data_IF_990272119590
#
_entry.id   IF_990272119590
#
_cell.length_a   1.000
_cell.length_b   1.000
_cell.length_c   1.000
_cell.angle_alpha   90.00
_cell.angle_beta   90.00
_cell.angle_gamma   90.00
#
_symmetry.space_group_name_H-M   'P 1'
#
loop_
_entity.id
_entity.type
_entity.pdbx_description
1 polymer ?
#
# COMPACT_ATOMS: atom_id res chain seq x y z
N UNK A 1 54.74 25.85 -72.24
CA UNK A 1 54.74 26.80 -71.75
C UNK A 1 54.07 27.16 -71.31
N UNK A 2 53.87 27.88 -69.70
CA UNK A 2 52.62 28.14 -68.95
C UNK A 2 51.85 27.45 -67.98
N UNK A 3 52.27 26.60 -66.98
CA UNK A 3 52.73 26.33 -65.67
C UNK A 3 51.31 27.35 -65.33
N UNK A 4 50.14 26.31 -64.39
CA UNK A 4 49.53 27.05 -63.16
C UNK A 4 49.25 26.27 -62.13
N UNK A 5 49.52 27.15 -61.07
CA UNK A 5 49.42 26.34 -59.58
C UNK A 5 47.83 26.35 -58.79
N UNK A 6 46.88 25.83 -58.74
CA UNK A 6 45.96 25.31 -57.94
C UNK A 6 46.52 25.29 -56.74
N UNK A 7 46.14 26.34 -55.94
CA UNK A 7 46.42 26.30 -54.37
C UNK A 7 45.00 25.56 -53.51
N UNK A 8 45.26 24.46 -53.44
CA UNK A 8 44.25 23.75 -51.89
C UNK A 8 44.54 23.95 -50.81
N UNK A 9 43.15 25.01 -50.70
CA UNK A 9 43.19 25.42 -48.95
C UNK A 9 42.38 24.56 -48.34
N UNK A 10 43.08 23.37 -47.52
CA UNK A 10 41.75 22.57 -46.99
C UNK A 10 41.50 23.61 -45.71
N UNK A 11 39.95 23.36 -45.80
CA UNK A 11 39.20 23.51 -44.92
C UNK A 11 39.35 22.66 -43.10
N UNK A 12 39.87 23.00 -42.09
CA UNK A 12 39.72 22.72 -41.43
C UNK A 12 38.86 22.58 -40.32
N UNK A 13 37.63 21.38 -40.08
CA UNK A 13 36.53 21.68 -39.36
C UNK A 13 36.99 21.40 -37.98
N UNK A 14 36.42 22.45 -37.03
CA UNK A 14 36.96 22.55 -35.84
C UNK A 14 35.75 21.98 -34.94
N UNK A 15 36.18 20.66 -34.25
CA UNK A 15 35.44 19.70 -33.56
C UNK A 15 34.10 20.57 -32.55
N UNK A 16 32.68 20.67 -33.25
CA UNK A 16 31.55 21.24 -32.42
C UNK A 16 32.08 20.07 -30.78
N UNK A 17 32.35 21.00 -29.59
CA UNK A 17 32.23 20.50 -28.19
C UNK A 17 30.91 20.48 -28.27
N UNK A 18 30.42 19.21 -27.68
CA UNK A 18 29.11 18.89 -27.21
C UNK A 18 29.15 18.71 -25.91
N UNK A 19 28.33 19.67 -25.34
CA UNK A 19 28.57 20.15 -23.64
C UNK A 19 27.17 19.29 -23.13
N UNK A 20 28.50 18.31 -22.65
CA UNK A 20 27.20 17.00 -21.93
C UNK A 20 27.09 18.02 -20.91
N UNK A 21 25.48 18.30 -20.58
CA UNK A 21 24.71 18.39 -19.45
C UNK A 21 24.73 17.42 -18.45
N UNK A 22 25.56 17.31 -17.34
CA UNK A 22 25.39 16.49 -15.97
C UNK A 22 24.40 17.48 -15.46
N UNK A 23 23.24 16.65 -15.31
CA UNK A 23 22.67 17.17 -14.30
C UNK A 23 22.63 16.27 -13.28
N UNK A 24 23.63 16.93 -12.32
CA UNK A 24 23.64 16.49 -10.69
C UNK A 24 22.38 16.51 -10.29
N UNK A 25 21.54 15.57 -10.22
CA UNK A 25 20.25 15.25 -9.39
C UNK A 25 20.29 15.53 -7.88
N UNK A 26 20.33 16.49 -7.18
CA UNK A 26 20.95 16.70 -5.96
C UNK A 26 19.96 15.56 -5.00
N UNK A 27 20.49 14.92 -4.40
CA UNK A 27 19.73 13.77 -3.51
C UNK A 27 18.18 14.50 -3.21
N UNK A 28 17.22 13.39 -3.39
CA UNK A 28 16.04 14.00 -2.79
C UNK A 28 15.73 13.56 -1.82
N UNK A 29 15.71 14.47 -0.24
CA UNK A 29 15.52 14.63 1.10
C UNK A 29 14.52 14.50 1.49
N UNK A 30 14.34 13.08 2.32
CA UNK A 30 13.07 13.11 3.22
C UNK A 30 12.48 13.82 3.89
N UNK A 31 12.04 14.77 3.75
CA UNK A 31 11.75 15.86 5.39
C UNK A 31 10.57 15.77 6.17
N UNK A 32 10.21 16.46 7.12
CA UNK A 32 8.88 16.24 7.53
C UNK A 32 7.93 17.24 6.98
N UNK A 33 7.20 16.77 5.88
CA UNK A 33 6.45 17.44 4.80
C UNK A 33 5.22 17.92 5.16
N UNK A 34 4.65 17.06 6.07
CA UNK A 34 3.52 17.03 6.91
C UNK A 34 2.06 16.16 5.59
N UNK A 35 1.57 16.61 5.38
CA UNK A 35 0.54 16.43 4.04
C UNK A 35 0.82 16.49 2.95
N UNK A 36 1.89 17.40 2.91
CA UNK A 36 2.09 18.83 1.73
C UNK A 36 2.70 17.65 0.57
N UNK A 37 2.63 17.89 -0.80
CA UNK A 37 3.04 17.50 -1.64
C UNK A 37 3.98 18.58 -2.37
N UNK A 38 5.09 17.00 -2.66
CA UNK A 38 6.18 18.40 -3.27
C UNK A 38 7.19 17.72 -3.56
N UNK A 39 8.81 17.70 -4.03
CA UNK A 39 9.46 16.75 -4.26
C UNK A 39 10.08 15.67 -2.86
N UNK A 40 9.84 16.40 -1.45
CA UNK A 40 10.44 15.33 -0.42
C UNK A 40 9.49 14.33 -0.06
N UNK A 41 8.14 14.91 -0.52
CA UNK A 41 6.78 13.70 -0.78
C UNK A 41 7.16 12.47 -1.50
N UNK A 42 7.96 13.15 -2.81
CA UNK A 42 8.06 11.87 -4.03
C UNK A 42 8.94 11.25 -3.03
N UNK A 43 9.90 11.43 -3.13
CA UNK A 43 11.22 10.90 -2.40
C UNK A 43 11.04 9.71 -0.88
N UNK A 44 10.04 10.31 -0.31
CA UNK A 44 9.14 9.50 0.86
C UNK A 44 8.41 8.22 0.40
N UNK A 45 7.70 8.66 -0.87
CA UNK A 45 6.85 7.64 -1.51
C UNK A 45 7.90 6.60 -2.08
N UNK A 46 8.93 6.77 -2.83
CA UNK A 46 10.08 5.94 -3.64
C UNK A 46 10.66 5.19 -2.23
N UNK A 47 10.95 5.47 -1.15
CA UNK A 47 11.07 4.99 -0.31
C UNK A 47 10.51 3.83 0.29
N UNK A 48 9.26 4.59 1.15
CA UNK A 48 7.93 3.54 1.42
C UNK A 48 8.00 2.53 0.74
N UNK A 49 8.02 2.67 -0.78
CA UNK A 49 7.75 1.41 -1.64
C UNK A 49 8.79 0.61 -2.11
N UNK A 50 10.48 1.23 -1.89
CA UNK A 50 11.47 0.29 -1.84
C UNK A 50 11.40 -0.49 -0.45
N UNK A 51 10.73 0.05 0.44
CA UNK A 51 10.46 -0.96 1.83
C UNK A 51 9.17 -1.74 1.88
N UNK A 52 8.80 -1.86 0.53
CA UNK A 52 7.54 -2.66 0.71
C UNK A 52 6.41 -2.08 1.24
N UNK A 53 6.09 -0.96 1.58
CA UNK A 53 4.75 -0.26 2.19
C UNK A 53 4.31 0.46 0.69
N UNK A 54 2.89 -0.20 0.35
CA UNK A 54 2.48 -0.46 -0.78
C UNK A 54 1.63 1.41 -0.97
N UNK A 55 2.02 1.76 -2.01
CA UNK A 55 0.68 2.98 -2.79
C UNK A 55 1.18 2.83 -4.45
N UNK A 56 0.23 3.81 -4.75
CA UNK A 56 0.69 4.04 -6.34
C UNK A 56 1.99 4.57 -6.89
N UNK A 57 2.24 4.51 -7.62
CA UNK A 57 3.08 5.41 -9.09
C UNK A 57 3.83 6.80 -8.03
N UNK A 58 4.75 6.59 -7.62
CA UNK A 58 5.20 7.81 -7.06
C UNK A 58 5.02 9.20 -7.95
N UNK A 59 3.96 9.84 -7.68
CA UNK A 59 4.22 11.11 -8.56
C UNK A 59 4.37 12.37 -7.44
N UNK A 60 4.89 12.64 -6.17
CA UNK A 60 5.36 13.80 -5.29
C UNK A 60 3.93 14.53 -4.76
N UNK A 61 2.93 13.53 -5.12
CA UNK A 61 1.40 14.22 -4.89
C UNK A 61 0.80 13.57 -3.44
N UNK A 62 0.33 14.32 -2.27
CA UNK A 62 0.29 13.56 -0.58
C UNK A 62 -1.22 12.98 -1.17
N UNK A 63 -1.66 12.08 -1.94
CA UNK A 63 -2.90 11.21 -2.02
C UNK A 63 -3.19 9.87 -0.84
N UNK A 64 -4.62 9.57 -1.15
CA UNK A 64 -4.85 8.65 0.19
C UNK A 64 -3.85 7.47 -0.02
N UNK A 65 -3.47 6.99 -1.02
CA UNK A 65 -2.43 5.87 -1.09
C UNK A 65 -1.38 5.98 -0.31
N UNK A 66 -1.13 7.31 -0.52
CA UNK A 66 0.53 7.65 0.20
C UNK A 66 0.10 8.05 1.46
N UNK A 67 -0.68 8.47 2.39
CA UNK A 67 -1.43 8.67 3.71
C UNK A 67 -1.39 6.88 4.06
N UNK A 68 -2.13 6.32 3.61
CA UNK A 68 -2.24 5.24 4.06
C UNK A 68 -0.64 4.13 4.17
N UNK A 69 0.43 4.60 3.14
CA UNK A 69 1.64 3.58 3.43
C UNK A 69 2.38 4.30 4.49
N UNK A 70 2.03 5.61 5.12
CA UNK A 70 2.78 6.67 5.89
C UNK A 70 2.17 5.91 7.03
N UNK A 71 0.78 5.79 7.22
CA UNK A 71 -0.15 5.01 8.19
C UNK A 71 0.62 3.49 8.51
N UNK A 72 0.82 2.70 7.35
CA UNK A 72 1.21 1.08 7.58
C UNK A 72 2.61 1.63 8.00
N UNK A 73 3.24 2.53 7.66
CA UNK A 73 4.78 2.57 8.06
C UNK A 73 4.95 2.76 10.02
N UNK A 74 4.03 4.02 9.75
CA UNK A 74 4.04 4.25 11.55
C UNK A 74 3.59 2.94 12.44
N UNK A 75 2.79 2.32 11.60
CA UNK A 75 2.08 1.47 12.48
C UNK A 75 3.26 0.08 12.84
N UNK A 76 4.23 -0.05 11.95
CA UNK A 76 5.24 -1.28 11.64
C UNK A 76 5.84 -0.64 12.98
N UNK A 77 6.49 0.66 13.13
CA UNK A 77 7.57 1.00 13.64
C UNK A 77 7.14 1.83 15.32
N UNK A 78 5.39 1.17 15.41
CA UNK A 78 5.11 1.72 16.30
C UNK A 78 5.17 3.29 16.94
N UNK A 79 4.89 3.96 15.81
CA UNK A 79 4.91 5.39 15.56
C UNK A 79 3.73 5.54 16.15
N UNK A 80 3.14 6.83 16.36
CA UNK A 80 1.86 7.62 15.96
C UNK A 80 1.17 7.21 15.03
N UNK A 81 0.58 6.51 14.29
CA UNK A 81 -0.17 6.03 13.14
C UNK A 81 -0.80 7.66 12.63
N UNK A 82 -0.99 8.73 12.45
CA UNK A 82 -1.19 9.94 11.69
C UNK A 82 -1.59 9.77 10.40
N UNK A 83 -0.67 9.05 9.83
CA UNK A 83 -0.55 8.91 7.97
C UNK A 83 -0.40 10.72 7.52
N UNK A 84 0.79 11.29 8.60
CA UNK A 84 1.33 12.54 8.47
C UNK A 84 2.78 12.60 8.41
N UNK A 85 3.91 13.08 7.97
CA UNK A 85 5.19 12.85 7.58
C UNK A 85 5.73 14.15 8.35
N UNK A 86 5.52 13.36 10.11
CA UNK A 86 5.89 14.61 10.70
C UNK A 86 7.60 14.07 10.76
N UNK A 87 8.30 15.10 12.13
CA UNK A 87 9.73 14.76 12.03
C UNK A 87 10.26 13.43 12.39
N UNK A 88 9.60 12.81 13.41
CA UNK A 88 9.93 11.63 13.48
C UNK A 88 9.94 10.07 12.58
N UNK A 89 8.47 10.45 12.18
CA UNK A 89 8.26 9.72 10.70
C UNK A 89 9.58 9.95 9.89
N UNK A 90 9.63 11.27 9.05
CA UNK A 90 10.85 11.81 8.17
C UNK A 90 11.89 10.61 8.28
N UNK A 91 12.67 11.31 9.63
CA UNK A 91 13.69 10.59 10.27
C UNK A 91 14.25 9.29 10.48
N UNK A 92 13.29 8.51 10.43
CA UNK A 92 13.00 7.23 10.67
C UNK A 92 13.02 6.83 9.62
N UNK A 93 12.16 7.04 8.53
CA UNK A 93 11.90 6.38 6.95
C UNK A 93 13.09 6.70 5.97
N UNK A 94 14.08 8.22 6.73
CA UNK A 94 15.23 8.41 5.80
C UNK A 94 16.18 7.32 6.33
N UNK A 95 15.76 6.64 7.62
CA UNK A 95 17.42 5.94 8.23
C UNK A 95 16.75 4.00 7.57
N UNK A 96 16.13 4.03 7.52
CA UNK A 96 15.62 2.13 7.15
C UNK A 96 15.88 2.07 5.54
N UNK A 97 16.58 0.99 5.68
CA UNK A 97 17.24 0.18 4.55
C UNK A 97 16.83 -1.43 4.78
N UNK A 98 16.49 -1.87 5.96
CA UNK A 98 15.56 -3.41 6.17
C UNK A 98 13.94 -3.37 5.49
N UNK A 99 13.45 -3.89 4.45
CA UNK A 99 12.35 -3.94 4.28
C UNK A 99 11.23 -5.28 5.54
N UNK A 100 10.36 -4.50 6.34
CA UNK A 100 9.12 -5.14 6.98
C UNK A 100 9.34 -7.01 6.27
N UNK A 101 8.89 -7.85 7.52
CA UNK A 101 8.70 -9.10 7.30
C UNK A 101 7.20 -9.67 8.18
N UNK A 102 6.84 -10.17 7.35
CA UNK A 102 5.84 -11.15 7.51
C UNK A 102 6.16 -12.23 8.39
N UNK A 103 5.26 -12.87 9.18
CA UNK A 103 5.77 -14.15 10.06
C UNK A 103 5.68 -15.36 9.49
N UNK A 104 5.59 -15.58 8.03
CA UNK A 104 5.27 -16.45 7.24
C UNK A 104 6.84 -15.88 6.32
N UNK A 105 7.88 -17.27 6.19
CA UNK A 105 8.69 -17.42 5.40
C UNK A 105 9.00 -18.46 4.35
N UNK A 106 7.64 -18.92 4.21
CA UNK A 106 7.20 -19.64 2.62
C UNK A 106 6.17 -19.02 2.16
N UNK A 107 5.90 -19.86 1.14
CA UNK A 107 4.65 -19.76 0.59
C UNK A 107 4.29 -18.13 0.13
N UNK A 108 2.56 -18.33 -0.58
CA UNK A 108 2.27 -17.06 -0.99
C UNK A 108 0.64 -17.22 -0.10
N UNK A 109 0.89 -15.88 0.56
CA UNK A 109 -0.87 -15.78 1.60
C UNK A 109 -0.54 -14.48 1.85
N UNK A 110 -1.36 -14.25 2.62
CA UNK A 110 -2.35 -12.85 3.39
C UNK A 110 -1.80 -13.14 4.87
N UNK A 111 -1.36 -12.14 5.43
CA UNK A 111 -1.11 -12.13 6.49
C UNK A 111 -2.13 -11.01 7.19
N UNK A 112 -2.85 -11.03 8.37
CA UNK A 112 -3.23 -10.24 9.05
C UNK A 112 -3.11 -9.66 10.64
N UNK A 113 -2.58 -8.86 10.63
CA UNK A 113 -1.89 -8.69 11.81
C UNK A 113 -2.68 -7.52 12.70
N UNK A 114 -3.59 -7.92 13.52
CA UNK A 114 -5.18 -7.25 14.42
C UNK A 114 -3.91 -6.20 15.39
N UNK A 115 -3.08 -6.73 16.03
CA UNK A 115 -2.89 -6.54 17.21
C UNK A 115 -1.87 -4.44 16.22
N UNK A 116 -1.45 -4.80 15.43
CA UNK A 116 -0.80 -3.27 14.30
C UNK A 116 -1.53 -2.80 13.65
N UNK A 117 -3.00 -3.84 13.23
CA UNK A 117 -3.48 -3.29 12.06
C UNK A 117 -3.13 -3.17 10.70
N UNK A 118 -2.10 -4.18 10.41
CA UNK A 118 -1.55 -4.58 9.10
C UNK A 118 -1.80 -5.95 8.48
N UNK A 119 -1.74 -5.74 6.76
CA UNK A 119 -2.27 -6.51 5.98
C UNK A 119 -0.62 -6.65 5.50
N UNK A 120 0.08 -7.50 5.48
CA UNK A 120 1.24 -8.26 4.86
C UNK A 120 0.63 -9.27 3.61
N UNK A 121 1.06 -9.08 2.35
CA UNK A 121 0.65 -9.75 1.53
C UNK A 121 2.67 -10.10 1.16
N UNK A 122 2.47 -11.83 1.36
CA UNK A 122 3.59 -12.43 1.13
C UNK A 122 3.41 -12.81 -0.56
N UNK A 123 4.77 -13.52 -1.25
CA UNK A 123 4.92 -14.01 -2.50
C UNK A 123 6.57 -14.68 -1.96
N UNK A 124 6.17 -15.93 -1.91
CA UNK A 124 7.48 -17.44 -2.03
C UNK A 124 8.02 -16.53 -0.99
N UNK A 125 7.39 -16.37 0.41
CA UNK A 125 7.71 -16.36 1.88
C UNK A 125 8.44 -14.85 2.01
N UNK A 126 8.61 -14.20 1.13
CA UNK A 126 8.97 -12.73 1.14
C UNK A 126 7.80 -11.62 1.31
N UNK A 127 7.56 -11.32 2.21
CA UNK A 127 6.90 -9.82 2.21
C UNK A 127 7.13 -9.10 1.33
N UNK A 128 6.19 -9.01 0.17
CA UNK A 128 5.81 -8.05 -0.93
C UNK A 128 5.59 -7.16 -0.63
N UNK A 129 4.74 -6.71 0.05
CA UNK A 129 3.86 -5.58 0.34
C UNK A 129 3.24 -5.68 1.91
N UNK A 130 3.04 -4.51 2.65
CA UNK A 130 2.78 -4.14 3.46
C UNK A 130 1.98 -3.09 3.55
N UNK A 131 0.05 -3.46 4.11
CA UNK A 131 -0.98 -2.36 4.07
C UNK A 131 -1.23 -2.00 4.65
N UNK A 132 -1.73 -0.74 4.98
CA UNK A 132 -2.80 -0.34 5.92
C UNK A 132 -4.31 -0.69 6.03
N UNK A 133 -4.71 -1.92 7.20
CA UNK A 133 -6.02 -2.27 7.52
C UNK A 133 -6.64 -1.42 8.83
N UNK A 134 -7.54 -1.98 8.65
CA UNK A 134 -8.68 -1.70 9.72
C UNK A 134 -9.33 -2.65 9.78
N UNK A 135 -9.90 -3.54 10.64
CA UNK A 135 -10.20 -5.01 11.14
C UNK A 135 -11.74 -4.60 12.22
N UNK A 136 -12.06 -5.71 12.48
CA UNK A 136 -13.39 -5.84 13.34
C UNK A 136 -12.88 -5.31 14.89
N UNK A 137 -13.36 -4.58 15.73
CA UNK A 137 -13.25 -3.86 17.05
C UNK A 137 -13.67 -4.58 18.29
N UNK A 138 -14.12 -6.03 17.54
CA UNK A 138 -14.76 -7.10 18.82
C UNK A 138 -15.55 -6.52 19.81
N UNK A 139 -16.37 -5.66 19.58
CA UNK A 139 -17.43 -4.90 20.37
C UNK A 139 -18.88 -5.47 19.56
N UNK A 140 -19.95 -5.74 20.29
CA UNK A 140 -20.88 -6.25 19.96
C UNK A 140 -21.53 -5.14 19.03
N UNK A 141 -22.60 -5.00 17.93
CA UNK A 141 -23.16 -4.24 17.29
C UNK A 141 -25.03 -4.61 16.95
N UNK A 142 -25.70 -3.38 16.53
CA UNK A 142 -26.88 -4.20 16.08
C UNK A 142 -27.29 -3.14 15.14
N UNK A 143 -27.18 -3.51 13.80
CA UNK A 143 -27.24 -2.93 12.47
C UNK A 143 -28.00 -3.12 11.71
N UNK A 144 -29.36 -2.38 10.95
CA UNK A 144 -29.91 -2.46 10.26
C UNK A 144 -29.51 -3.48 8.66
N UNK A 145 -30.16 -3.97 8.56
CA UNK A 145 -30.22 -5.16 7.35
C UNK A 145 -30.38 -4.67 6.09
N UNK A 146 -29.29 -4.56 5.57
CA UNK A 146 -29.57 -2.91 4.20
C UNK A 146 -30.02 -3.64 2.98
N UNK A 147 -30.31 -5.15 3.05
CA UNK A 147 -30.64 -6.01 1.93
C UNK A 147 -32.10 -6.34 2.20
N UNK A 148 -32.55 -6.36 3.39
CA UNK A 148 -34.11 -6.59 4.66
C UNK A 148 -34.27 -5.47 5.44
N UNK A 149 -34.88 -4.52 4.66
CA UNK A 149 -35.82 -3.36 5.03
C UNK A 149 -36.10 -3.76 6.63
N UNK A 150 -36.04 -2.95 7.56
CA UNK A 150 -37.19 -3.17 8.77
C UNK A 150 -36.24 -4.84 9.40
N UNK A 151 -35.57 -5.48 9.24
CA UNK A 151 -34.81 -6.26 9.83
C UNK A 151 -33.39 -5.77 10.39
N UNK A 152 -32.95 -6.18 11.56
CA UNK A 152 -31.97 -5.84 12.69
C UNK A 152 -31.06 -7.27 12.71
N UNK A 153 -29.59 -6.92 12.18
CA UNK A 153 -28.83 -7.51 12.32
C UNK A 153 -28.29 -7.52 14.22
N UNK A 154 -27.68 -8.53 14.49
CA UNK A 154 -27.13 -8.81 15.51
C UNK A 154 -25.87 -9.47 15.88
N UNK A 155 -24.58 -9.10 15.98
CA UNK A 155 -23.38 -9.67 16.07
C UNK A 155 -22.12 -8.97 17.10
N UNK A 156 -21.13 -9.57 16.84
CA UNK A 156 -20.05 -9.55 17.40
C UNK A 156 -18.72 -8.80 16.63
N UNK A 157 -18.35 -7.54 16.24
CA UNK A 157 -17.38 -7.42 14.86
C UNK A 157 -15.78 -7.83 15.30
N UNK A 158 -16.27 -9.28 15.19
CA UNK A 158 -14.94 -10.36 15.22
C UNK A 158 -14.27 -10.37 13.95
N UNK A 159 -12.88 -10.13 13.84
CA UNK A 159 -11.80 -10.83 12.96
C UNK A 159 -11.17 -11.77 13.25
N UNK A 160 -11.44 -13.51 12.95
CA UNK A 160 -11.46 -14.22 13.90
C UNK A 160 -9.94 -14.57 13.25
N UNK A 161 -9.27 -15.04 14.52
CA UNK A 161 -7.75 -15.50 14.82
C UNK A 161 -7.54 -17.04 13.86
N UNK A 162 -6.67 -17.20 13.15
CA UNK A 162 -6.27 -18.74 12.58
C UNK A 162 -6.25 -18.57 11.15
N UNK A 163 -5.88 -19.80 11.04
CA UNK A 163 -5.77 -20.05 9.40
C UNK A 163 -6.41 -20.71 8.60
N UNK A 164 -7.00 -19.46 7.81
CA UNK A 164 -7.76 -19.96 6.48
C UNK A 164 -7.28 -19.95 5.42
N UNK A 165 -8.61 -19.89 4.00
CA UNK A 165 -8.14 -19.90 3.06
C UNK A 165 -9.23 -19.42 1.76
N UNK A 166 -8.81 -18.47 1.17
CA UNK A 166 -9.84 -17.77 -0.14
C UNK A 166 -10.78 -18.74 -0.31
N UNK A 167 -12.26 -18.55 -0.20
CA UNK A 167 -13.11 -19.36 -0.28
C UNK A 167 -14.44 -18.93 -1.49
N UNK A 168 -14.48 -17.66 -1.14
CA UNK A 168 -15.02 -17.40 -1.90
C UNK A 168 -14.72 -15.96 -2.49
N UNK A 169 -15.06 -15.16 -3.82
CA UNK A 169 -14.83 -13.95 -4.36
C UNK A 169 -15.70 -13.33 -5.19
N UNK A 170 -15.62 -12.00 -5.43
CA UNK A 170 -16.22 -11.06 -6.41
C UNK A 170 -15.37 -10.00 -7.35
N UNK A 171 -15.20 -9.78 -8.37
CA UNK A 171 -14.59 -9.29 -8.55
C UNK A 171 -14.56 -7.89 -9.34
N UNK A 172 -16.22 -7.81 -9.20
CA UNK A 172 -16.56 -6.90 -9.99
C UNK A 172 -17.22 -5.54 -8.75
N UNK A 173 -16.58 -4.52 -8.59
CA UNK A 173 -16.72 -3.00 -7.90
C UNK A 173 -17.35 -3.16 -6.91
N UNK A 174 -18.55 -2.32 -6.39
CA UNK A 174 -19.19 -2.07 -4.79
C UNK A 174 -20.20 -3.50 -5.26
N UNK A 175 -20.20 -4.08 -3.90
CA UNK A 175 -20.87 -4.80 -3.62
C UNK A 175 -21.69 -4.54 -2.55
N UNK A 176 -23.17 -4.72 -2.12
CA UNK A 176 -23.80 -4.39 -1.22
C UNK A 176 -23.92 -6.02 -0.14
N UNK A 177 -23.43 -5.52 1.34
CA UNK A 177 -23.52 -6.76 2.07
C UNK A 177 -24.75 -6.05 2.60
N UNK A 178 -25.10 -7.20 3.92
CA UNK A 178 -26.24 -6.82 4.74
C UNK A 178 -25.82 -5.95 6.03
N UNK A 179 -24.24 -5.63 5.80
CA UNK A 179 -24.00 -4.78 6.93
C UNK A 179 -23.38 -3.57 6.01
N UNK A 180 -23.52 -3.26 4.82
CA UNK A 180 -23.23 -2.24 4.05
C UNK A 180 -22.04 -2.73 2.68
N UNK A 181 -21.63 -1.27 2.04
CA UNK A 181 -20.89 -1.47 0.78
C UNK A 181 -19.57 -2.18 1.27
N UNK A 182 -19.46 -3.51 0.47
CA UNK A 182 -17.96 -3.29 -0.14
C UNK A 182 -17.58 -4.11 -1.37
N UNK A 183 -16.29 -3.35 -1.43
CA UNK A 183 -15.48 -3.07 -2.87
C UNK A 183 -14.57 -4.62 -3.03
N UNK A 184 -15.35 -5.45 -4.38
CA UNK A 184 -14.40 -6.47 -4.53
C UNK A 184 -13.56 -7.42 -3.50
N UNK A 185 -14.37 -7.98 -2.54
CA UNK A 185 -14.04 -8.44 -1.30
C UNK A 185 -13.92 -10.10 -2.33
N UNK A 186 -12.73 -10.47 -1.17
CA UNK A 186 -12.10 -11.81 -1.14
C UNK A 186 -12.62 -12.43 -0.09
N UNK A 187 -13.22 -13.35 0.29
CA UNK A 187 -13.48 -14.05 1.61
C UNK A 187 -12.93 -15.12 2.26
N UNK A 188 -12.56 -15.17 3.22
CA UNK A 188 -11.45 -16.27 3.90
C UNK A 188 -12.67 -16.84 4.99
N UNK A 189 -13.49 -16.54 5.90
CA UNK A 189 -14.34 -17.39 6.41
C UNK A 189 -16.13 -16.84 6.46
N UNK A 190 -16.98 -17.66 6.34
CA UNK A 190 -18.49 -16.85 6.30
C UNK A 190 -18.33 -15.41 5.58
N UNK A 191 -18.96 -14.90 6.29
CA UNK A 191 -18.97 -13.15 5.58
C UNK A 191 -17.99 -12.38 6.00
N UNK A 192 -16.92 -13.04 6.24
CA UNK A 192 -15.66 -12.14 6.19
C UNK A 192 -14.49 -12.46 5.38
N UNK A 193 -14.34 -10.94 5.11
CA UNK A 193 -13.61 -10.95 3.55
C UNK A 193 -12.36 -10.00 3.62
N UNK A 194 -11.34 -10.04 2.96
CA UNK A 194 -10.28 -8.64 2.52
C UNK A 194 -11.41 -7.99 1.53
N UNK A 195 -11.63 -6.49 1.49
CA UNK A 195 -11.94 -6.05 0.87
C UNK A 195 -11.65 -4.25 0.74
N UNK A 196 -11.92 -3.62 -0.42
CA UNK A 196 -11.57 -2.26 -1.05
C UNK A 196 -12.81 -1.21 0.26
N UNK A 197 -12.91 -0.83 0.88
CA UNK A 197 -13.45 0.50 1.31
C UNK A 197 -13.06 2.13 0.66
N UNK A 198 -14.04 2.91 1.15
CA UNK A 198 -14.09 4.06 0.97
C UNK A 198 -13.24 4.92 2.22
N UNK A 199 -12.98 4.37 3.56
CA UNK A 199 -12.55 4.62 4.92
C UNK A 199 -11.92 3.71 5.74
N UNK A 200 -10.35 3.40 5.43
CA UNK A 200 -9.35 2.83 6.22
C UNK A 200 -8.81 3.49 7.23
N UNK A 201 -9.61 3.63 8.82
CA UNK A 201 -8.97 4.29 10.01
C UNK A 201 -7.37 3.38 10.33
N UNK A 202 -6.94 4.52 11.22
CA UNK A 202 -5.48 3.69 11.80
C UNK A 202 -6.37 2.35 12.85
N UNK A 203 -7.13 2.61 12.87
CA UNK A 203 -7.86 1.41 14.20
C UNK A 203 -8.71 0.74 13.68
N UNK A 204 -9.06 -0.16 14.41
CA UNK A 204 -10.10 -1.05 14.17
C UNK A 204 -11.68 -0.81 14.29
N UNK A 205 -12.46 -0.54 13.34
CA UNK A 205 -13.71 -0.50 13.04
C UNK A 205 -14.58 -0.56 11.86
N UNK A 206 -14.18 -1.86 11.55
CA UNK A 206 -14.93 -2.47 11.13
C UNK A 206 -15.96 -3.76 11.39
N UNK A 207 -16.73 -4.60 11.32
CA UNK A 207 -17.62 -5.06 11.69
C UNK A 207 -17.09 -7.09 11.69
N UNK A 208 -15.89 -6.91 11.49
CA UNK A 208 -14.95 -8.35 10.79
C UNK A 208 -14.32 -8.36 9.99
N UNK A 209 -14.40 -7.51 8.81
CA UNK A 209 -14.17 -7.51 7.35
C UNK A 209 -12.45 -6.68 7.61
N UNK A 210 -11.68 -7.25 6.99
CA UNK A 210 -10.19 -6.51 6.79
C UNK A 210 -10.08 -5.64 6.08
N UNK A 211 -10.28 -4.08 6.17
CA UNK A 211 -10.51 -3.22 5.01
C UNK A 211 -9.35 -2.73 4.75
N UNK A 212 -9.51 -2.41 3.28
CA UNK A 212 -7.96 -2.05 2.39
C UNK A 212 -8.65 -0.67 1.73
N UNK A 213 -7.95 0.13 1.20
CA UNK A 213 -8.63 1.28 0.02
C UNK A 213 -8.91 0.31 -0.99
N UNK A 214 -9.70 1.06 -1.92
CA UNK A 214 -10.22 0.62 -3.19
C UNK A 214 -8.87 0.40 -4.33
N UNK A 215 -7.95 1.07 -4.35
CA UNK A 215 -7.17 1.55 -5.11
C UNK A 215 -5.86 0.00 -4.45
N UNK A 216 -5.49 0.27 -3.19
CA UNK A 216 -4.72 -1.56 -2.76
C UNK A 216 -6.07 -2.73 -3.13
N UNK A 217 -6.90 -3.23 -2.73
CA UNK A 217 -7.82 -3.92 -3.48
C UNK A 217 -7.94 -4.31 -4.86
N UNK A 218 -7.81 -3.18 -5.50
CA UNK A 218 -7.52 -3.29 -6.98
C UNK A 218 -6.16 -3.74 -7.27
N UNK A 219 -5.20 -3.69 -6.56
CA UNK A 219 -3.60 -3.94 -6.86
C UNK A 219 -3.69 -5.57 -6.63
N UNK A 220 -4.48 -5.74 -5.08
CA UNK A 220 -4.42 -7.46 -5.06
C UNK A 220 -5.13 -8.16 -5.87
N UNK A 221 -6.16 -8.21 -6.78
CA UNK A 221 -6.70 -8.34 -7.85
C UNK A 221 -6.04 -8.42 -8.82
N UNK A 222 -5.04 -7.20 -9.40
CA UNK A 222 -4.24 -7.11 -10.52
C UNK A 222 -2.88 -7.86 -9.96
N UNK A 223 -2.73 -8.38 -8.92
CA UNK A 223 -1.31 -8.90 -8.81
C UNK A 223 -1.48 -10.56 -8.84
N UNK A 224 -2.77 -10.64 -8.52
CA UNK A 224 -3.30 -12.36 -8.73
C UNK A 224 -2.81 -13.16 -7.80
N UNK A 225 -2.13 -12.36 -6.54
CA UNK A 225 -1.20 -12.94 -5.38
C UNK A 225 -2.19 -14.01 -4.32
N UNK A 226 -3.16 -13.33 -4.29
CA UNK A 226 -4.66 -14.03 -3.61
C UNK A 226 -5.40 -14.68 -4.64
N UNK A 227 -5.37 -15.89 -5.17
CA UNK A 227 -6.53 -16.61 -5.90
C UNK A 227 -7.05 -17.12 -4.45
N UNK A 228 -8.41 -17.90 -5.22
CA UNK A 228 -9.20 -19.10 -4.63
C UNK A 228 -8.70 -20.02 -4.18
N UNK A 229 -8.23 -20.57 -2.83
CA UNK A 229 -7.64 -21.59 -1.99
C UNK A 229 -6.16 -21.09 -1.40
N UNK A 230 -5.85 -19.45 -1.78
CA UNK A 230 -4.67 -19.15 -1.22
C UNK A 230 -4.96 -19.16 0.55
N UNK A 231 -4.17 -18.73 1.35
CA UNK A 231 -4.15 -18.81 2.49
C UNK A 231 -3.85 -17.49 3.26
N UNK A 232 -5.33 -17.51 4.25
CA UNK A 232 -5.08 -16.54 5.39
C UNK A 232 -4.62 -16.95 6.65
N UNK A 233 -3.89 -15.97 7.38
CA UNK A 233 -3.39 -16.17 8.69
C UNK A 233 -3.76 -14.99 9.17
N UNK A 234 -4.45 -15.04 9.78
CA UNK A 234 -5.05 -13.99 11.35
C UNK A 234 -4.16 -14.09 12.63
N UNK A 235 -4.01 -13.37 13.09
CA UNK A 235 -3.12 -13.25 14.42
C UNK A 235 -3.48 -12.25 14.89
N UNK A 236 -2.50 -12.13 16.75
CA UNK A 236 -2.88 -10.78 17.64
C UNK A 236 -4.18 -10.44 18.03
N UNK A 237 -3.96 -9.60 18.91
CA UNK A 237 -5.17 -9.20 19.74
C UNK A 237 -5.40 -7.65 19.64
N UNK A 238 -7.01 -7.01 20.20
CA UNK A 238 -6.70 -5.97 20.38
C UNK A 238 -5.85 -5.23 21.09
N UNK A 239 -5.66 -4.20 21.16
CA UNK A 239 -5.15 -3.73 22.59
C UNK A 239 -5.81 -2.63 23.30
#
# INVERSE_FOLDING_TARGET
>A
MLSACGNWTSAQSVPTRVAVTTTTTEPEVISASGQRSGVSTKAAQKKLLSLGFWLLTPSGKYDETTRQAVMAFQKYYQLRPTGSMNDATAFLLDKMEIRPQAQATEGTLAEVDKTRQLLFIVEDGTTKYVINTSTGDDRPYVEPDMNTPGVLIRGTAITPVGKFKMNRERPDGWWVGDLGQIYRPKYFIGGVAIHGSQTVPAYPASHGCVRVTTAAMDMIWDSGLLPLGADVVVYGELN
#
